data_IF_186013081465
#
_entry.id   IF_186013081465
#
_cell.length_a   1.000
_cell.length_b   1.000
_cell.length_c   1.000
_cell.angle_alpha   90.00
_cell.angle_beta   90.00
_cell.angle_gamma   90.00
#
_symmetry.space_group_name_H-M   'P 1'
#
loop_
_entity.id
_entity.type
_entity.pdbx_description
1 polymer ?
#
# COMPACT_ATOMS: atom_id res chain seq x y z
N UNK A 1 20.04 15.67 -21.62
CA UNK A 1 20.43 14.59 -20.15
C UNK A 1 19.15 14.36 -19.68
N UNK A 2 18.99 12.54 -19.53
CA UNK A 2 17.66 12.15 -18.85
C UNK A 2 17.68 12.17 -17.77
N UNK A 3 16.37 12.81 -17.20
CA UNK A 3 15.91 13.24 -15.71
C UNK A 3 15.37 11.73 -15.37
N UNK A 4 15.93 10.03 -15.25
CA UNK A 4 15.26 9.46 -15.37
C UNK A 4 16.30 7.79 -15.19
N UNK A 5 16.05 7.77 -13.97
CA UNK A 5 16.96 6.65 -13.30
C UNK A 5 16.07 5.37 -12.96
N UNK A 6 16.59 4.39 -14.02
CA UNK A 6 15.71 3.03 -13.85
C UNK A 6 15.64 2.22 -12.47
N UNK A 7 16.96 2.39 -12.28
CA UNK A 7 17.12 1.80 -10.75
C UNK A 7 16.40 2.20 -9.38
N UNK A 8 16.43 3.94 -9.80
CA UNK A 8 16.09 4.11 -8.62
C UNK A 8 14.77 4.23 -8.49
N UNK A 9 13.87 4.01 -9.75
CA UNK A 9 12.75 3.71 -9.69
C UNK A 9 12.24 2.56 -9.69
N UNK A 10 12.72 1.70 -10.07
CA UNK A 10 12.75 0.24 -9.34
C UNK A 10 13.27 0.24 -7.69
N UNK A 11 13.61 0.59 -7.83
CA UNK A 11 14.06 0.48 -5.88
C UNK A 11 12.96 1.46 -5.17
N UNK A 12 12.14 2.32 -5.90
CA UNK A 12 11.21 2.86 -4.96
C UNK A 12 9.43 2.26 -5.45
N UNK A 13 10.04 1.16 -6.07
CA UNK A 13 8.87 0.33 -6.55
C UNK A 13 8.32 -0.77 -5.21
N UNK A 14 9.78 -1.40 -5.20
CA UNK A 14 10.32 -2.17 -3.99
C UNK A 14 9.96 -1.84 -3.18
N UNK A 15 10.32 -0.39 -2.42
CA UNK A 15 9.99 0.30 -1.30
C UNK A 15 8.32 0.13 -1.32
N UNK A 16 7.45 0.29 -1.90
CA UNK A 16 6.00 0.47 -2.17
C UNK A 16 5.78 -1.15 -1.95
N UNK A 17 6.27 -2.54 -2.21
CA UNK A 17 5.44 -3.65 -1.90
C UNK A 17 6.21 -3.94 -0.67
N UNK A 18 7.58 -3.18 0.03
CA UNK A 18 7.08 -3.69 1.26
C UNK A 18 6.89 -2.37 2.23
N UNK A 19 6.25 -1.25 2.02
CA UNK A 19 5.74 -0.32 2.28
C UNK A 19 3.89 -0.90 2.53
N UNK A 20 3.50 -1.55 1.86
CA UNK A 20 2.11 -2.86 1.20
C UNK A 20 2.36 -3.89 2.42
N UNK A 21 3.39 -4.75 2.38
CA UNK A 21 3.20 -5.65 3.53
C UNK A 21 3.27 -5.04 5.22
N UNK A 22 4.28 -3.97 5.27
CA UNK A 22 4.27 -3.53 6.33
C UNK A 22 2.74 -2.49 7.16
N UNK A 23 2.36 -1.92 6.18
CA UNK A 23 0.96 -1.06 6.06
C UNK A 23 0.26 -2.91 6.48
N UNK A 24 0.19 -3.38 5.66
CA UNK A 24 -1.36 -4.68 5.41
C UNK A 24 -1.29 -5.39 7.14
N UNK A 25 0.07 -5.98 7.20
CA UNK A 25 0.53 -6.70 8.26
C UNK A 25 0.80 -5.97 9.83
N UNK A 26 1.15 -4.95 9.72
CA UNK A 26 1.24 -4.62 11.34
C UNK A 26 0.72 -3.05 11.53
N UNK A 27 0.08 -1.99 10.67
CA UNK A 27 -0.79 -1.45 11.04
C UNK A 27 -2.33 -1.85 10.95
N UNK A 28 -2.69 -2.83 9.88
CA UNK A 28 -4.10 -3.07 9.35
C UNK A 28 -4.61 -3.98 10.42
N UNK A 29 -3.70 -4.96 10.74
CA UNK A 29 -3.92 -5.74 11.85
C UNK A 29 -3.33 -5.69 13.30
N UNK A 30 -2.83 -4.44 13.62
CA UNK A 30 -1.99 -4.21 14.79
C UNK A 30 -3.51 -4.47 15.84
N UNK A 31 -3.00 -5.17 16.71
CA UNK A 31 -3.97 -4.70 18.06
C UNK A 31 -4.26 -3.65 18.44
N UNK A 32 -5.78 -3.13 18.65
CA UNK A 32 -6.03 -1.63 18.80
C UNK A 32 -5.81 -1.37 20.27
N UNK A 33 -5.14 -0.16 20.69
CA UNK A 33 -5.02 0.34 22.46
C UNK A 33 -6.72 0.51 22.87
N UNK A 34 -7.39 -0.02 23.72
CA UNK A 34 -8.76 0.54 24.20
C UNK A 34 -8.68 2.03 23.90
N UNK A 35 -9.91 2.15 23.28
CA UNK A 35 -10.51 3.17 22.82
C UNK A 35 -10.32 4.21 23.89
N UNK A 36 -9.90 5.29 23.67
CA UNK A 36 -9.02 6.31 24.41
C UNK A 36 -9.93 7.36 23.48
N UNK A 37 -10.72 8.63 24.55
CA UNK A 37 -11.56 9.35 23.78
C UNK A 37 -11.41 10.45 23.23
N UNK A 38 -10.62 10.60 22.86
CA UNK A 38 -9.60 11.60 22.37
C UNK A 38 -9.92 11.17 20.75
N UNK A 39 -11.24 11.34 19.60
CA UNK A 39 -10.99 10.88 18.27
C UNK A 39 -10.58 12.03 17.26
N UNK A 40 -9.45 12.01 17.52
CA UNK A 40 -8.21 12.64 16.66
C UNK A 40 -7.39 11.17 15.93
N UNK A 41 -8.03 10.64 14.65
CA UNK A 41 -7.46 10.03 13.80
C UNK A 41 -6.33 10.91 13.05
N UNK A 42 -5.17 10.22 13.52
CA UNK A 42 -4.44 10.71 12.48
C UNK A 42 -3.84 10.50 11.22
N UNK A 43 -3.65 11.54 10.44
CA UNK A 43 -3.75 11.51 9.12
C UNK A 43 -2.61 10.46 8.39
N UNK A 44 -1.95 9.84 9.19
CA UNK A 44 -0.69 9.35 8.97
C UNK A 44 -0.55 7.78 9.86
N UNK A 45 -1.69 7.60 10.30
CA UNK A 45 -1.97 5.86 10.98
C UNK A 45 -3.12 5.90 11.66
N UNK A 46 -3.49 6.94 12.24
CA UNK A 46 -5.24 6.37 13.00
C UNK A 46 -6.17 5.40 12.16
N UNK A 47 -6.21 5.97 11.39
CA UNK A 47 -7.84 5.21 10.53
C UNK A 47 -7.51 4.32 10.03
N UNK A 48 -6.49 4.06 9.04
CA UNK A 48 -5.84 2.91 8.05
C UNK A 48 -6.21 1.51 9.19
N UNK A 49 -5.77 1.49 10.02
CA UNK A 49 -6.41 -0.24 10.87
C UNK A 49 -7.90 -0.13 11.08
N UNK A 50 -8.36 0.45 11.52
CA UNK A 50 -9.48 0.73 11.32
C UNK A 50 -10.54 0.17 10.30
N UNK A 51 -10.16 0.74 9.21
CA UNK A 51 -10.62 0.96 7.95
C UNK A 51 -10.29 0.16 7.06
N UNK A 52 -9.59 -0.55 7.48
CA UNK A 52 -8.92 -1.95 6.73
C UNK A 52 -9.46 -2.59 7.72
N UNK A 53 -10.21 -3.28 9.08
CA UNK A 53 -10.74 -4.51 9.61
C UNK A 53 -12.28 -3.67 9.21
N UNK A 54 -13.10 -3.18 8.80
CA UNK A 54 -14.23 -2.21 8.11
C UNK A 54 -14.23 -3.21 6.98
N UNK A 55 -12.87 -3.21 6.00
CA UNK A 55 -12.95 -3.73 4.60
C UNK A 55 -12.87 -4.96 4.67
N UNK A 56 -12.44 -5.95 5.47
CA UNK A 56 -12.32 -6.95 5.99
C UNK A 56 -14.32 -7.44 6.67
N UNK A 57 -14.56 -6.34 7.25
CA UNK A 57 -16.06 -6.73 7.63
C UNK A 57 -17.02 -6.69 6.24
N UNK A 58 -16.94 -5.78 5.86
CA UNK A 58 -17.39 -5.37 4.56
C UNK A 58 -16.72 -5.26 2.99
N UNK A 59 -16.35 -6.35 2.34
CA UNK A 59 -15.45 -6.08 1.03
C UNK A 59 -16.19 -5.60 -0.02
N UNK A 60 -17.28 -4.82 0.55
CA UNK A 60 -17.81 -3.58 -0.37
C UNK A 60 -17.55 -1.89 -0.24
N UNK A 61 -16.88 -2.13 1.31
CA UNK A 61 -16.74 -0.77 1.69
C UNK A 61 -14.96 -1.04 0.94
N UNK A 62 -14.52 0.63 0.95
CA UNK A 62 -13.11 0.73 0.48
C UNK A 62 -13.11 2.41 0.70
N UNK A 63 -11.83 2.35 1.44
CA UNK A 63 -11.17 3.78 2.03
C UNK A 63 -11.91 5.08 0.75
N UNK A 64 -12.17 5.84 1.20
CA UNK A 64 -12.40 7.08 0.16
C UNK A 64 -11.40 7.86 -0.71
N UNK A 65 -11.66 7.91 -2.15
CA UNK A 65 -10.42 7.77 -2.79
C UNK A 65 -9.81 9.44 -2.54
N UNK A 66 -10.34 10.33 -1.92
CA UNK A 66 -9.92 12.01 -1.36
C UNK A 66 -8.61 11.59 -0.33
N UNK A 67 -8.79 10.70 0.92
CA UNK A 67 -8.07 9.87 1.61
C UNK A 67 -6.83 9.64 1.08
N UNK A 68 -7.04 8.46 0.50
CA UNK A 68 -5.81 7.84 -0.03
C UNK A 68 -4.78 8.72 -0.98
N UNK A 69 -5.39 9.44 -1.36
CA UNK A 69 -4.55 10.97 -2.92
C UNK A 69 -3.72 11.62 -2.07
N UNK A 70 -4.82 12.35 -0.44
CA UNK A 70 -3.95 13.26 0.11
C UNK A 70 -2.83 12.24 0.96
N UNK A 71 -3.28 11.51 1.53
CA UNK A 71 -1.72 10.22 2.06
C UNK A 71 -0.72 10.08 1.14
N UNK A 72 -1.41 9.63 -0.15
CA UNK A 72 0.45 9.77 -1.27
C UNK A 72 0.84 10.93 -1.82
N UNK A 73 -0.29 11.99 -1.53
CA UNK A 73 0.58 13.41 -2.59
C UNK A 73 1.59 14.16 -0.99
N UNK A 74 1.32 13.83 0.27
CA UNK A 74 1.93 14.13 1.41
C UNK A 74 3.33 13.29 1.83
N UNK A 75 3.04 11.81 1.56
CA UNK A 75 4.06 10.59 1.57
C UNK A 75 5.10 10.69 0.78
N UNK A 76 4.81 10.69 -0.48
CA UNK A 76 5.32 10.13 -2.16
C UNK A 76 6.56 11.46 -2.19
N UNK A 77 5.96 12.69 -1.92
CA UNK A 77 6.97 13.78 -1.78
C UNK A 77 8.44 13.95 -0.77
N UNK A 78 7.55 13.85 0.39
CA UNK A 78 8.48 13.33 1.48
C UNK A 78 9.62 12.66 1.62
N UNK A 79 8.95 10.99 1.25
CA UNK A 79 10.09 10.05 0.46
C UNK A 79 11.01 10.32 -0.29
N UNK A 80 10.84 11.23 -1.81
CA UNK A 80 11.23 11.72 -2.69
C UNK A 80 11.98 12.64 -2.41
N UNK A 81 11.84 13.66 -1.48
CA UNK A 81 12.90 14.50 -0.71
C UNK A 81 14.14 13.97 0.25
N UNK A 82 13.93 12.81 0.66
CA UNK A 82 14.86 12.49 1.91
C UNK A 82 15.43 11.93 0.83
N UNK A 83 14.77 10.99 -0.33
CA UNK A 83 16.11 9.95 -1.02
C UNK A 83 16.79 11.09 -1.83
N UNK A 84 16.18 12.25 -2.19
CA UNK A 84 16.98 13.58 -2.30
C UNK A 84 18.56 13.83 -2.15
N UNK A 85 17.96 14.16 -1.08
CA UNK A 85 18.89 14.22 0.17
C UNK A 85 20.23 13.16 0.27
N UNK A 86 19.94 12.22 0.12
CA UNK A 86 20.90 10.65 0.12
C UNK A 86 21.31 10.60 -1.23
N UNK A 87 20.86 10.30 -2.21
CA UNK A 87 21.18 10.37 -3.43
C UNK A 87 21.36 11.29 -4.62
N UNK A 88 21.06 12.59 -4.09
CA UNK A 88 20.83 13.37 -5.28
C UNK A 88 19.20 13.55 -6.38
N UNK A 89 18.92 14.84 -6.08
CA UNK A 89 17.66 14.84 -6.71
C UNK A 89 17.07 14.02 -7.76
N UNK A 90 17.71 14.01 -9.05
CA UNK A 90 17.13 12.87 -10.25
C UNK A 90 16.70 11.62 -9.49
N UNK A 91 17.37 10.84 -8.69
CA UNK A 91 17.64 9.83 -7.98
C UNK A 91 16.50 9.57 -7.03
N UNK A 92 16.05 10.62 -6.36
CA UNK A 92 15.45 10.89 -5.64
C UNK A 92 13.77 10.95 -6.16
N UNK A 93 13.84 12.06 -7.20
CA UNK A 93 12.57 12.33 -7.80
C UNK A 93 12.15 10.12 -8.90
N UNK A 94 13.22 9.92 -8.86
CA UNK A 94 13.23 8.72 -9.71
C UNK A 94 12.44 7.63 -8.97
N UNK A 95 12.83 7.74 -7.69
CA UNK A 95 12.12 6.64 -6.58
C UNK A 95 11.05 7.26 -5.86
N UNK A 96 10.75 8.27 -5.90
CA UNK A 96 9.10 8.36 -5.72
C UNK A 96 8.15 8.45 -6.77
N UNK A 97 8.64 8.77 -7.98
CA UNK A 97 7.69 8.02 -9.16
C UNK A 97 7.38 6.55 -9.25
N UNK A 98 8.58 6.15 -8.78
CA UNK A 98 8.34 4.01 -8.74
C UNK A 98 7.50 3.62 -7.39
N UNK A 99 7.67 4.57 -6.15
CA UNK A 99 6.94 4.06 -5.10
C UNK A 99 5.63 4.32 -5.58
N UNK A 100 5.30 6.27 -6.23
CA UNK A 100 3.74 5.91 -6.47
C UNK A 100 2.94 5.60 -7.59
N UNK A 101 3.65 4.52 -8.12
CA UNK A 101 2.99 4.28 -9.65
C UNK A 101 3.18 2.92 -9.27
N UNK A 102 3.95 1.82 -8.35
CA UNK A 102 3.55 1.04 -7.73
C UNK A 102 2.36 0.41 -6.77
N UNK A 103 2.00 1.71 -5.60
CA UNK A 103 1.20 2.40 -5.09
C UNK A 103 -0.29 2.29 -5.48
N UNK A 104 -0.32 3.24 -6.85
CA UNK A 104 -1.26 3.10 -8.02
C UNK A 104 -1.82 2.22 -8.32
N UNK A 105 -0.62 0.75 -8.83
CA UNK A 105 -0.93 -0.26 -9.16
C UNK A 105 -1.51 -1.20 -8.32
N UNK A 106 -1.26 -1.07 -7.07
CA UNK A 106 -1.39 -1.84 -5.55
C UNK A 106 -3.40 -1.57 -5.92
N UNK A 107 -3.67 -0.39 -5.40
CA UNK A 107 -4.92 0.62 -5.79
C UNK A 107 -5.85 -0.36 -6.37
N UNK A 108 -5.52 -0.60 -7.74
CA UNK A 108 -6.25 -1.00 -9.00
C UNK A 108 -6.14 -2.49 -8.54
N UNK A 109 -5.35 -2.70 -8.46
CA UNK A 109 -5.09 -4.90 -8.15
C UNK A 109 -5.84 -5.10 -7.21
N UNK A 110 -5.98 -3.98 -5.87
CA UNK A 110 -6.84 -4.71 -4.84
C UNK A 110 -8.15 -4.69 -5.06
N UNK A 111 -8.51 -3.49 -6.05
CA UNK A 111 -9.96 -3.31 -6.03
C UNK A 111 -10.70 -3.80 -7.23
N UNK A 112 -9.52 -4.51 -8.18
CA UNK A 112 -10.06 -6.11 -8.95
C UNK A 112 -10.05 -6.93 -8.29
N UNK A 113 -9.38 -7.47 -7.47
CA UNK A 113 -9.39 -9.04 -6.50
C UNK A 113 -11.04 -8.73 -5.94
N UNK A 114 -11.52 -8.17 -5.24
CA UNK A 114 -12.37 -7.80 -4.55
C UNK A 114 -13.63 -7.77 -5.59
N UNK A 115 -13.78 -7.19 -7.19
CA UNK A 115 -15.14 -6.46 -8.05
C UNK A 115 -14.90 -7.47 -8.88
N UNK A 116 -14.24 -7.84 -9.73
CA UNK A 116 -14.03 -8.26 -10.95
C UNK A 116 -13.64 -9.79 -10.63
N UNK A 117 -13.88 -10.86 -11.98
CA UNK A 117 -13.79 -12.02 -12.44
C UNK A 117 -11.99 -12.01 -12.62
N UNK A 118 -11.27 -13.07 -12.50
CA UNK A 118 -9.78 -12.73 -12.62
C UNK A 118 -10.14 -13.14 -14.12
N UNK A 119 -8.91 -12.60 -14.87
CA UNK A 119 -8.22 -12.62 -16.33
C UNK A 119 -6.77 -12.76 -16.17
N UNK A 120 -6.73 -14.39 -16.26
CA UNK A 120 -5.50 -14.86 -16.62
C UNK A 120 -4.47 -15.26 -14.90
N UNK A 121 -3.58 -15.96 -15.46
CA UNK A 121 -3.02 -16.67 -14.14
C UNK A 121 -2.53 -15.06 -13.24
N UNK A 122 -1.72 -14.12 -13.36
CA UNK A 122 -1.41 -13.62 -12.23
C UNK A 122 -2.84 -13.18 -11.30
N UNK A 123 -4.37 -12.95 -11.62
CA UNK A 123 -4.90 -11.94 -11.52
C UNK A 123 -5.44 -13.70 -10.67
N UNK A 124 -5.62 -14.40 -11.37
CA UNK A 124 -6.18 -15.56 -10.65
C UNK A 124 -5.08 -15.84 -9.41
N UNK A 125 -4.33 -15.81 -9.07
CA UNK A 125 -3.04 -15.98 -7.91
C UNK A 125 -3.41 -14.97 -6.84
N UNK A 126 -3.82 -13.17 -7.63
CA UNK A 126 -4.06 -12.78 -6.56
C UNK A 126 -4.94 -12.61 -5.95
N UNK A 127 -6.36 -13.39 -6.56
CA UNK A 127 -7.39 -13.17 -6.10
C UNK A 127 -7.29 -14.05 -4.72
N UNK A 128 -6.81 -15.78 -5.29
CA UNK A 128 -6.66 -16.43 -4.12
C UNK A 128 -6.13 -16.22 -3.52
N UNK A 129 -5.18 -15.76 -3.39
CA UNK A 129 -3.95 -15.43 -2.28
C UNK A 129 -4.25 -14.35 -1.02
N UNK A 130 -5.30 -13.02 -1.87
CA UNK A 130 -5.56 -11.93 -1.22
C UNK A 130 -6.95 -12.62 -0.23
N UNK A 131 -8.51 -12.93 -0.66
CA UNK A 131 -9.31 -13.67 -0.60
C UNK A 131 -9.17 -14.86 0.55
N UNK A 132 -7.72 -15.80 0.78
CA UNK A 132 -7.72 -16.62 1.45
C UNK A 132 -7.16 -15.50 3.03
N UNK A 133 -6.82 -14.43 2.65
CA UNK A 133 -6.40 -13.64 3.72
C UNK A 133 -7.55 -13.13 4.51
N UNK A 134 -8.49 -12.49 3.49
CA UNK A 134 -9.96 -11.83 4.14
C UNK A 134 -10.40 -13.15 5.10
N UNK A 135 -10.46 -14.38 4.88
CA UNK A 135 -10.87 -15.54 5.76
C UNK A 135 -9.62 -16.09 6.57
N UNK A 136 -8.64 -15.60 6.73
CA UNK A 136 -7.35 -15.98 7.41
C UNK A 136 -6.57 -14.87 7.49
N UNK A 137 -6.87 -13.55 8.52
CA UNK A 137 -6.13 -12.36 8.65
C UNK A 137 -4.50 -12.78 9.15
N UNK A 138 -4.31 -13.45 9.48
CA UNK A 138 -2.68 -14.26 10.01
C UNK A 138 -2.30 -14.94 8.59
N UNK A 139 -2.25 -14.40 7.23
CA UNK A 139 -1.52 -14.90 6.21
C UNK A 139 -1.46 -14.02 5.04
N UNK A 140 -0.77 -13.97 4.30
CA UNK A 140 -0.66 -13.06 3.05
C UNK A 140 -1.47 -11.77 2.88
N UNK A 141 -0.33 -10.99 3.36
CA UNK A 141 -0.50 -9.55 4.10
C UNK A 141 0.13 -8.83 2.42
N UNK A 142 1.07 -9.79 1.88
CA UNK A 142 1.27 -8.89 0.44
C UNK A 142 -0.06 -9.41 -0.55
N UNK A 143 -0.47 -7.93 -0.59
CA UNK A 143 -1.35 -8.31 -1.97
C UNK A 143 -0.79 -8.22 -3.57
N UNK A 144 -0.04 -7.78 -4.00
CA UNK A 144 0.70 -7.57 -5.29
C UNK A 144 1.70 -8.57 -5.01
N UNK A 145 2.22 -9.21 -4.13
CA UNK A 145 3.48 -10.09 -4.34
C UNK A 145 3.84 -10.72 -3.44
N UNK A 146 3.93 -12.07 -2.66
CA UNK A 146 4.04 -12.22 -1.29
C UNK A 146 5.65 -12.42 -1.02
N UNK A 147 6.18 -11.58 -1.58
CA UNK A 147 7.97 -11.68 -1.25
C UNK A 147 8.35 -11.53 0.04
N UNK A 148 7.06 -10.70 0.70
CA UNK A 148 7.92 -10.29 2.55
C UNK A 148 6.56 -10.78 3.03
N UNK A 149 6.04 -11.85 2.79
CA UNK A 149 4.96 -13.10 3.19
C UNK A 149 5.78 -14.05 4.04
N UNK A 150 7.10 -14.67 3.71
CA UNK A 150 7.63 -15.32 4.06
C UNK A 150 8.54 -15.41 5.50
#
# INVERSE_FOLDING_TARGET
>A
MLFFSPTAFAAGAAGWTFAEYALHRWLGHAKQPKKTSSGKGSLLSGDFGPEHRTHHADTTYFAPTSRKLKAAAMLVPALGAGASLLVGPRRGLSFALGFASCYAGYEVVHRRIHTHAPRGPYSRWTRRHHLSHHFNAKINHGVTTPIWDV
#
